data_IF_758220300104
#
_entry.id   IF_758220300104
#
_cell.length_a   1.000
_cell.length_b   1.000
_cell.length_c   1.000
_cell.angle_alpha   90.00
_cell.angle_beta   90.00
_cell.angle_gamma   90.00
#
_symmetry.space_group_name_H-M   'P 1'
#
loop_
_entity.id
_entity.type
_entity.pdbx_description
1 polymer ?
#
# COMPACT_ATOMS: atom_id res chain seq x y z
N UNK A 1 13.05 -11.19 22.55
CA UNK A 1 13.26 -9.63 22.63
C UNK A 1 12.43 -8.31 21.28
N UNK A 2 12.10 -9.49 20.22
CA UNK A 2 11.66 -8.69 19.17
C UNK A 2 9.97 -7.91 19.98
N UNK A 3 9.26 -8.42 20.16
CA UNK A 3 7.98 -8.24 21.14
C UNK A 3 8.05 -6.79 21.91
N UNK A 4 8.83 -6.72 23.07
CA UNK A 4 9.08 -5.30 23.47
C UNK A 4 9.57 -4.08 22.86
N UNK A 5 10.29 -4.05 22.03
CA UNK A 5 10.11 -3.02 20.26
C UNK A 5 9.09 -2.45 19.66
N UNK A 6 7.84 -3.26 19.28
CA UNK A 6 6.62 -3.21 19.14
C UNK A 6 5.63 -2.98 20.20
N UNK A 7 5.79 -3.06 21.31
CA UNK A 7 4.84 -1.82 22.19
C UNK A 7 5.53 -1.17 22.79
N UNK A 8 7.09 -0.51 22.90
CA UNK A 8 7.22 0.59 22.64
C UNK A 8 6.72 1.56 21.80
N UNK A 9 6.96 1.33 20.37
CA UNK A 9 6.52 2.04 19.04
C UNK A 9 5.05 2.70 19.36
N UNK A 10 3.97 1.99 19.71
CA UNK A 10 2.82 1.95 19.87
C UNK A 10 2.72 3.07 20.99
N UNK A 11 3.57 3.01 22.07
CA UNK A 11 2.90 3.30 22.97
C UNK A 11 3.17 5.63 22.38
N UNK A 12 3.99 5.06 21.77
CA UNK A 12 5.04 6.47 21.21
C UNK A 12 4.34 6.81 19.98
N UNK A 13 3.76 5.91 19.38
CA UNK A 13 2.69 6.59 18.15
C UNK A 13 1.54 7.46 19.03
N UNK A 14 0.68 6.46 20.14
CA UNK A 14 -0.36 7.06 20.68
C UNK A 14 -0.49 8.06 21.60
N UNK A 15 1.22 8.43 21.73
CA UNK A 15 1.05 10.07 22.76
C UNK A 15 1.56 11.16 21.74
N UNK A 16 2.08 10.75 20.25
CA UNK A 16 2.35 11.56 19.35
C UNK A 16 1.02 12.36 18.90
N UNK A 17 -0.29 11.61 18.79
CA UNK A 17 -1.26 12.04 18.53
C UNK A 17 -2.62 12.72 18.91
N UNK A 18 -1.95 13.25 20.04
CA UNK A 18 -2.93 13.91 21.27
C UNK A 18 -2.14 15.23 21.40
N UNK A 19 -0.86 16.07 20.33
CA UNK A 19 -0.53 17.09 20.83
C UNK A 19 -1.04 17.97 19.31
N UNK A 20 -2.37 19.32 19.86
CA UNK A 20 -2.88 20.19 19.28
C UNK A 20 -3.07 20.72 18.19
N UNK A 21 -4.22 20.86 17.76
CA UNK A 21 -4.16 22.32 17.85
C UNK A 21 -5.81 22.69 16.82
N UNK A 22 -6.40 22.96 17.80
CA UNK A 22 -7.72 23.57 17.62
C UNK A 22 -7.61 25.26 16.70
N UNK A 23 -7.80 25.18 15.37
CA UNK A 23 -7.87 26.27 14.88
C UNK A 23 -8.39 26.27 13.55
N UNK A 24 -9.35 27.23 13.45
CA UNK A 24 -10.67 27.04 11.54
C UNK A 24 -10.00 27.94 10.76
N UNK A 25 -10.64 28.35 9.83
CA UNK A 25 -10.53 28.44 8.54
C UNK A 25 -10.23 27.97 7.43
N UNK A 26 -11.14 27.58 6.21
CA UNK A 26 -11.08 28.34 5.06
C UNK A 26 -10.53 28.25 3.81
N UNK A 27 -10.90 27.99 2.86
CA UNK A 27 -10.76 28.43 1.16
C UNK A 27 -9.65 27.22 0.48
N UNK A 28 -10.57 26.91 -0.40
CA UNK A 28 -10.41 25.62 -1.02
C UNK A 28 -9.26 26.69 -2.27
N UNK A 29 -8.63 25.43 -2.76
CA UNK A 29 -7.94 25.30 -4.70
C UNK A 29 -8.63 24.14 -5.11
N UNK A 30 -9.32 23.94 -6.53
CA UNK A 30 -8.87 22.99 -7.47
C UNK A 30 -7.86 23.03 -8.25
N UNK A 31 -6.81 22.52 -8.69
CA UNK A 31 -6.04 22.24 -9.57
C UNK A 31 -5.74 20.64 -9.34
N UNK A 32 -6.31 20.09 -10.69
CA UNK A 32 -5.54 19.18 -10.64
C UNK A 32 -3.98 18.52 -11.20
N UNK A 33 -3.32 17.83 -10.33
CA UNK A 33 -2.02 17.52 -10.76
C UNK A 33 -1.89 16.04 -10.47
N UNK A 34 -2.03 15.50 -11.06
CA UNK A 34 -1.89 13.93 -11.74
C UNK A 34 -0.32 13.69 -10.81
N UNK A 35 0.22 13.84 -9.78
CA UNK A 35 1.19 13.26 -9.29
C UNK A 35 0.94 11.76 -9.09
N UNK A 36 1.37 11.26 -9.86
CA UNK A 36 2.28 9.51 -9.62
C UNK A 36 3.37 9.97 -8.19
N UNK A 37 2.58 9.35 -6.88
CA UNK A 37 3.33 9.70 -5.60
C UNK A 37 4.51 9.07 -5.72
N UNK A 38 5.37 8.58 -6.08
CA UNK A 38 6.70 7.74 -6.01
C UNK A 38 7.73 9.07 -5.34
N UNK A 39 7.69 10.69 -5.44
CA UNK A 39 8.37 11.35 -4.34
C UNK A 39 7.79 12.86 -4.46
N UNK A 40 6.70 12.92 -4.04
CA UNK A 40 6.31 14.42 -2.94
C UNK A 40 6.27 14.67 -2.08
N UNK A 41 6.98 15.94 -1.88
CA UNK A 41 7.56 16.86 -0.71
C UNK A 41 6.96 16.47 0.56
N UNK A 42 8.06 15.78 1.33
CA UNK A 42 8.06 14.95 2.55
C UNK A 42 7.54 16.19 3.87
N UNK A 43 6.17 15.61 4.33
CA UNK A 43 5.96 16.23 5.77
C UNK A 43 6.67 15.12 6.37
N UNK A 44 7.15 15.33 7.94
CA UNK A 44 7.47 14.37 8.12
C UNK A 44 6.74 12.57 8.67
N UNK A 45 5.28 13.37 8.83
CA UNK A 45 4.73 12.06 9.17
C UNK A 45 4.49 11.17 7.69
N UNK A 46 4.52 11.92 6.86
CA UNK A 46 4.50 10.62 5.36
C UNK A 46 5.93 9.39 5.27
N UNK A 47 6.81 10.40 5.65
CA UNK A 47 8.06 9.37 5.67
C UNK A 47 7.67 8.34 6.72
N UNK A 48 7.36 8.52 7.91
CA UNK A 48 6.91 7.58 9.27
C UNK A 48 6.00 6.38 8.50
N UNK A 49 4.96 6.59 7.49
CA UNK A 49 3.87 6.05 6.99
C UNK A 49 4.61 4.74 6.12
N UNK A 50 5.23 5.52 4.89
CA UNK A 50 6.20 5.09 4.07
C UNK A 50 6.67 3.93 4.66
N UNK A 51 7.71 4.43 5.64
CA UNK A 51 8.79 3.44 6.30
C UNK A 51 7.83 2.09 7.44
N UNK A 52 6.72 2.39 7.91
CA UNK A 52 6.20 1.55 8.36
C UNK A 52 5.07 0.46 7.28
N UNK A 53 5.07 0.88 5.67
CA UNK A 53 4.41 0.70 4.88
C UNK A 53 5.46 -0.25 4.47
N UNK A 54 6.82 -0.07 4.20
CA UNK A 54 7.74 -0.92 3.97
C UNK A 54 8.22 -1.66 4.73
N UNK A 55 7.98 -1.75 6.36
CA UNK A 55 8.20 -2.52 7.40
C UNK A 55 7.50 -3.73 7.14
N UNK A 56 6.01 -3.48 7.05
CA UNK A 56 5.16 -4.34 7.06
C UNK A 56 5.65 -5.07 5.83
N UNK A 57 5.95 -4.66 4.59
CA UNK A 57 5.79 -5.43 3.03
C UNK A 57 6.80 -6.54 3.60
N UNK A 58 8.10 -5.84 3.97
CA UNK A 58 9.08 -7.35 4.30
C UNK A 58 9.26 -7.69 5.68
N UNK A 59 8.26 -7.41 6.38
CA UNK A 59 8.27 -8.75 7.52
C UNK A 59 6.94 -9.40 7.03
N UNK A 60 6.05 -9.25 6.24
CA UNK A 60 4.88 -10.22 6.01
C UNK A 60 5.37 -11.07 4.52
N UNK A 61 6.41 -10.76 4.00
CA UNK A 61 6.81 -11.52 3.08
C UNK A 61 6.17 -11.11 1.26
N UNK A 62 6.14 -10.21 1.90
CA UNK A 62 5.05 -9.63 0.25
C UNK A 62 6.01 -9.14 -1.12
N UNK A 63 6.26 -9.96 -1.77
CA UNK A 63 7.19 -9.48 -3.01
C UNK A 63 5.92 -9.34 -4.32
N UNK A 64 6.09 -8.19 -4.96
CA UNK A 64 5.27 -7.63 -6.53
C UNK A 64 5.50 -8.43 -7.84
N UNK A 65 4.72 -8.61 -8.36
CA UNK A 65 5.19 -9.66 -9.54
C UNK A 65 4.05 -8.68 -10.64
N UNK A 66 4.24 -9.09 -11.48
CA UNK A 66 3.17 -8.85 -13.01
C UNK A 66 2.54 -9.34 -13.92
N UNK A 67 1.47 -9.88 -14.46
CA UNK A 67 1.04 -10.90 -15.35
C UNK A 67 0.38 -9.88 -16.71
N UNK A 68 0.99 -10.33 -17.44
CA UNK A 68 0.33 -9.78 -19.20
C UNK A 68 -1.43 -10.55 -19.03
N UNK A 69 -2.35 -9.14 -19.13
CA UNK A 69 -3.62 -9.72 -19.51
C UNK A 69 -4.11 -9.06 -20.70
N UNK A 70 -4.68 -10.47 -21.63
CA UNK A 70 -5.81 -9.40 -22.65
C UNK A 70 -6.41 -8.36 -22.39
N UNK A 71 -6.18 -6.84 -22.79
CA UNK A 71 -7.36 -5.84 -22.66
C UNK A 71 -8.70 -5.97 -22.69
N UNK A 72 -8.98 -6.78 -23.74
CA UNK A 72 -10.33 -6.93 -24.07
C UNK A 72 -10.50 -8.98 -24.09
N UNK A 73 -11.23 -9.17 -23.15
CA UNK A 73 -11.70 -10.48 -23.12
C UNK A 73 -12.81 -11.09 -24.46
N UNK A 74 -13.37 -10.09 -24.35
CA UNK A 74 -14.59 -10.33 -25.65
C UNK A 74 -14.68 -10.04 -26.87
N UNK A 75 -13.54 -9.48 -27.37
CA UNK A 75 -12.88 -9.58 -28.73
C UNK A 75 -11.81 -9.96 -29.16
N UNK A 76 -11.91 -11.17 -29.75
CA UNK A 76 -10.97 -12.24 -29.93
C UNK A 76 -10.25 -11.81 -31.47
N UNK A 77 -10.31 -10.69 -31.79
CA UNK A 77 -9.04 -10.30 -32.60
C UNK A 77 -8.28 -8.80 -32.26
N UNK A 78 -8.79 -8.72 -30.88
CA UNK A 78 -8.00 -7.63 -30.24
C UNK A 78 -6.60 -8.69 -28.89
N UNK A 79 -5.50 -8.10 -29.93
CA UNK A 79 -4.06 -8.56 -28.80
C UNK A 79 -3.21 -7.85 -28.17
N UNK A 80 -4.04 -6.91 -28.00
CA UNK A 80 -3.05 -5.69 -26.85
C UNK A 80 -3.56 -6.50 -25.81
N UNK A 81 -2.38 -6.31 -24.87
CA UNK A 81 -2.47 -6.99 -23.34
C UNK A 81 -2.06 -5.62 -21.89
N UNK A 82 -2.39 -5.42 -20.81
CA UNK A 82 -2.31 -4.70 -20.10
C UNK A 82 -1.38 -5.69 -19.16
N UNK A 83 -0.48 -4.92 -18.36
CA UNK A 83 0.43 -5.57 -17.11
C UNK A 83 -0.25 -5.16 -15.93
N UNK A 84 -1.15 -6.59 -15.16
CA UNK A 84 -1.72 -6.15 -13.74
C UNK A 84 -0.53 -6.79 -13.07
N UNK A 85 -0.69 -5.64 -12.04
CA UNK A 85 0.32 -6.04 -10.81
C UNK A 85 -0.91 -6.62 -10.01
N UNK A 86 0.23 -7.92 -9.35
CA UNK A 86 -0.60 -9.06 -7.88
C UNK A 86 0.35 -8.91 -6.89
N UNK A 87 0.71 -9.43 -5.94
CA UNK A 87 1.42 -9.48 -4.79
C UNK A 87 0.75 -11.09 -4.08
N UNK A 88 2.22 -11.58 -4.16
CA UNK A 88 2.00 -12.76 -3.64
C UNK A 88 2.91 -13.26 -1.98
N UNK A 89 2.75 -13.94 -1.17
CA UNK A 89 3.04 -13.99 -0.08
C UNK A 89 3.37 -15.73 0.49
N UNK A 90 4.38 -16.15 0.12
CA UNK A 90 4.15 -17.78 0.47
C UNK A 90 4.60 -17.94 2.00
N UNK A 91 4.63 -17.31 3.34
CA UNK A 91 4.94 -17.16 4.38
C UNK A 91 3.94 -18.33 5.51
N UNK A 92 2.86 -18.55 4.62
CA UNK A 92 2.18 -19.56 5.53
C UNK A 92 1.81 -20.89 4.29
N UNK A 93 2.38 -20.60 2.75
CA UNK A 93 2.12 -21.34 1.66
C UNK A 93 2.86 -22.88 2.11
N UNK A 94 1.74 -23.43 1.93
CA UNK A 94 2.26 -25.26 2.29
C UNK A 94 2.19 -25.95 0.75
N UNK A 95 3.03 -26.67 -0.03
CA UNK A 95 2.99 -27.36 -1.17
C UNK A 95 1.55 -28.55 -0.86
N UNK A 96 0.59 -28.51 -1.77
CA UNK A 96 -0.52 -29.20 -1.92
C UNK A 96 -1.91 -28.44 -0.85
N UNK A 97 -1.46 -27.38 -0.40
CA UNK A 97 -2.28 -26.45 0.67
C UNK A 97 -3.00 -26.04 -0.51
N UNK A 98 -3.69 -25.24 0.07
CA UNK A 98 -4.92 -24.39 -0.97
C UNK A 98 -4.63 -22.53 -1.07
N UNK A 99 -4.65 -21.81 -2.14
CA UNK A 99 -4.42 -20.47 -2.52
C UNK A 99 -5.16 -20.00 -2.16
N UNK A 100 -4.91 -18.80 -1.13
CA UNK A 100 -5.99 -17.91 -1.26
C UNK A 100 -5.81 -16.41 -2.32
N UNK A 101 -6.80 -16.09 -3.15
CA UNK A 101 -6.85 -14.85 -3.50
C UNK A 101 -7.57 -13.95 -3.27
N UNK A 102 -7.09 -13.14 -2.88
CA UNK A 102 -8.33 -11.44 -2.70
C UNK A 102 -7.90 -11.16 -4.30
N UNK A 103 -9.44 -10.35 -4.28
CA UNK A 103 -9.40 -9.77 -5.73
C UNK A 103 -10.12 -8.29 -5.38
N UNK A 104 -9.14 -7.60 -5.64
CA UNK A 104 -8.95 -6.25 -5.58
C UNK A 104 -9.90 -5.32 -5.42
N UNK A 105 -10.58 -4.52 -5.08
CA UNK A 105 -11.41 -3.15 -5.10
C UNK A 105 -10.99 -2.36 -5.89
N UNK A 106 -12.15 -1.13 -5.47
CA UNK A 106 -11.55 0.05 -6.73
C UNK A 106 -10.19 0.60 -5.70
N UNK A 107 -9.67 0.67 -4.63
CA UNK A 107 -8.53 0.64 -3.64
C UNK A 107 -7.05 0.21 -3.81
N UNK A 108 -5.92 0.96 -3.91
CA UNK A 108 -4.92 0.76 -3.80
C UNK A 108 -4.39 -0.02 -3.06
N UNK A 109 -3.92 -1.15 -3.33
CA UNK A 109 -3.22 -2.37 -2.61
C UNK A 109 -1.70 -2.07 -2.60
#
# INVERSE_FOLDING_TARGET
MKIAIIIVFLCLFATLTCAENDTSEDAGNSTSEEVDPMFGNSTFGSVMGDLFRKLLYMTAGITEHWLDVPLDHFNLFDNRTWRMRYLTSDKFFKSGGPLFIEVGGEWTI
#
